data_IF_654121326139
#
_entry.id   IF_654121326139
#
_cell.length_a   1.000
_cell.length_b   1.000
_cell.length_c   1.000
_cell.angle_alpha   90.00
_cell.angle_beta   90.00
_cell.angle_gamma   90.00
#
_symmetry.space_group_name_H-M   'P 1'
#
loop_
_entity.id
_entity.type
_entity.pdbx_description
1 polymer ?
2 non-polymer ?
3 water ?
#
# COMPACT_ATOMS: atom_id res chain seq x y z
N UNK A 24 5.67 7.31 -14.31
CA UNK A 24 5.74 6.29 -13.22
C UNK A 24 6.71 5.16 -13.54
N UNK A 25 6.71 4.71 -14.79
CA UNK A 25 7.45 3.51 -15.17
C UNK A 25 8.97 3.68 -15.15
N UNK A 26 9.44 4.89 -14.87
CA UNK A 26 10.87 5.18 -14.82
C UNK A 26 11.34 5.53 -13.41
N UNK A 27 10.40 5.59 -12.47
CA UNK A 27 10.78 5.81 -11.08
C UNK A 27 11.35 4.51 -10.55
N UNK A 28 12.58 4.57 -10.02
CA UNK A 28 13.22 3.39 -9.45
C UNK A 28 12.38 2.75 -8.34
N UNK A 29 12.40 1.42 -8.27
CA UNK A 29 11.77 0.69 -7.18
C UNK A 29 12.35 1.11 -5.82
N UNK A 30 13.64 1.42 -5.79
CA UNK A 30 14.26 1.81 -4.52
C UNK A 30 15.74 2.08 -4.61
N UNK A 31 16.24 2.90 -3.68
CA UNK A 31 17.66 3.23 -3.58
C UNK A 31 18.47 2.03 -3.12
N UNK A 32 17.83 1.15 -2.36
CA UNK A 32 18.53 0.01 -1.77
C UNK A 32 17.56 -1.09 -1.40
N UNK A 33 17.12 -1.83 -2.41
CA UNK A 33 16.09 -2.83 -2.22
C UNK A 33 16.60 -4.01 -1.42
N UNK A 34 15.73 -4.63 -0.61
CA UNK A 34 14.31 -4.29 -0.41
C UNK A 34 14.03 -3.34 0.76
N UNK A 35 15.03 -2.89 1.50
CA UNK A 35 14.70 -2.15 2.72
C UNK A 35 14.46 -0.67 2.53
N UNK A 36 15.00 -0.12 1.46
CA UNK A 36 14.88 1.29 1.15
C UNK A 36 14.21 1.36 -0.22
N UNK A 37 12.91 1.67 -0.23
CA UNK A 37 12.14 1.68 -1.47
C UNK A 37 11.29 2.93 -1.65
N UNK A 38 10.73 3.08 -2.85
CA UNK A 38 9.94 4.24 -3.24
C UNK A 38 8.49 3.83 -3.35
N UNK A 39 7.58 4.73 -2.99
CA UNK A 39 6.14 4.48 -3.13
C UNK A 39 5.49 5.66 -3.83
N UNK A 40 4.77 5.39 -4.92
CA UNK A 40 4.03 6.42 -5.62
C UNK A 40 2.64 6.42 -5.01
N UNK A 41 2.18 7.57 -4.55
CA UNK A 41 0.91 7.61 -3.84
C UNK A 41 -0.24 7.71 -4.84
N UNK A 42 -1.28 6.89 -4.65
CA UNK A 42 -2.45 6.91 -5.53
C UNK A 42 -3.66 7.49 -4.81
N UNK A 43 -3.80 7.16 -3.52
CA UNK A 43 -4.96 7.59 -2.72
C UNK A 43 -4.50 8.13 -1.36
N UNK A 44 -4.62 9.44 -1.13
CA UNK A 44 -4.30 9.97 0.20
C UNK A 44 -5.17 9.48 1.33
N UNK A 45 -4.59 9.40 2.54
CA UNK A 45 -5.35 9.09 3.74
C UNK A 45 -6.54 10.02 3.82
N UNK A 46 -7.72 9.48 4.14
CA UNK A 46 -8.90 10.32 4.39
C UNK A 46 -9.43 11.11 3.19
N UNK A 47 -8.94 10.83 1.99
CA UNK A 47 -9.51 11.48 0.81
C UNK A 47 -10.95 11.04 0.56
N UNK A 48 -11.70 11.85 -0.17
CA UNK A 48 -13.06 11.50 -0.53
C UNK A 48 -13.01 10.14 -1.20
N UNK A 49 -14.09 9.35 -1.07
CA UNK A 49 -14.05 7.92 -1.41
C UNK A 49 -14.06 7.63 -2.92
N UNK A 50 -12.97 7.97 -3.57
CA UNK A 50 -12.79 7.71 -4.97
C UNK A 50 -11.45 7.02 -5.09
N UNK A 51 -11.48 5.84 -5.69
CA UNK A 51 -10.28 5.05 -5.93
C UNK A 51 -9.60 5.43 -7.24
N UNK A 52 -8.34 5.85 -7.16
CA UNK A 52 -7.53 6.09 -8.32
C UNK A 52 -6.50 4.97 -8.45
N UNK A 53 -6.08 4.71 -9.68
CA UNK A 53 -5.05 3.73 -10.01
C UNK A 53 -4.08 4.41 -10.97
N UNK A 54 -2.78 4.38 -10.68
CA UNK A 54 -1.81 4.96 -11.62
C UNK A 54 -1.73 4.15 -12.90
N UNK A 55 -1.77 4.83 -14.04
CA UNK A 55 -1.51 4.18 -15.32
C UNK A 55 -0.05 4.42 -15.67
N UNK A 56 0.79 3.45 -15.38
CA UNK A 56 2.21 3.58 -15.70
C UNK A 56 2.39 3.85 -17.20
N UNK A 57 1.55 3.24 -18.02
CA UNK A 57 1.69 3.43 -19.45
C UNK A 57 1.48 4.89 -19.82
N UNK A 58 0.67 5.60 -19.05
CA UNK A 58 0.34 6.99 -19.38
C UNK A 58 1.00 8.04 -18.50
N UNK A 59 1.46 7.65 -17.33
CA UNK A 59 1.95 8.65 -16.39
C UNK A 59 0.83 9.48 -15.76
N UNK A 60 -0.37 8.89 -15.64
CA UNK A 60 -1.52 9.59 -15.05
C UNK A 60 -2.31 8.70 -14.10
N UNK A 61 -2.97 9.35 -13.13
CA UNK A 61 -3.92 8.66 -12.27
C UNK A 61 -5.26 8.56 -12.99
N UNK A 62 -5.82 7.36 -12.93
CA UNK A 62 -7.08 7.02 -13.56
C UNK A 62 -8.15 6.81 -12.50
N UNK A 63 -9.32 7.40 -12.72
CA UNK A 63 -10.46 7.14 -11.85
C UNK A 63 -10.93 5.70 -12.01
N UNK A 64 -10.76 4.91 -10.96
CA UNK A 64 -11.07 3.50 -11.06
C UNK A 64 -12.50 3.21 -10.66
N UNK A 65 -12.88 3.70 -9.48
CA UNK A 65 -14.14 3.33 -8.87
C UNK A 65 -14.58 4.37 -7.85
N UNK A 66 -15.86 4.70 -7.86
CA UNK A 66 -16.45 5.33 -6.70
C UNK A 66 -16.90 4.22 -5.79
N UNK A 67 -16.23 4.14 -4.64
CA UNK A 67 -16.45 3.13 -3.61
C UNK A 67 -17.91 3.09 -3.14
N UNK A 68 -18.60 1.97 -3.38
CA UNK A 68 -20.04 1.86 -2.98
C UNK A 68 -20.34 2.16 -1.51
N UNK A 69 -19.48 1.71 -0.63
CA UNK A 69 -19.67 1.95 0.80
C UNK A 69 -19.31 3.39 1.17
N UNK A 70 -18.63 4.09 0.26
CA UNK A 70 -18.14 5.43 0.55
C UNK A 70 -17.11 5.50 1.68
N UNK A 71 -16.41 4.39 1.94
CA UNK A 71 -15.41 4.37 3.02
C UNK A 71 -14.11 4.91 2.49
N UNK A 72 -13.35 5.57 3.37
CA UNK A 72 -12.12 6.24 2.96
C UNK A 72 -10.93 5.48 3.46
N UNK A 73 -9.84 5.52 2.70
CA UNK A 73 -8.58 4.92 3.19
C UNK A 73 -8.11 5.61 4.49
N UNK A 74 -7.87 4.82 5.54
CA UNK A 74 -7.40 5.36 6.81
C UNK A 74 -5.92 5.79 6.77
N UNK A 75 -5.19 5.38 5.74
CA UNK A 75 -3.75 5.71 5.57
C UNK A 75 -3.50 5.92 4.10
N UNK A 76 -2.35 6.47 3.73
CA UNK A 76 -2.10 6.71 2.31
C UNK A 76 -1.94 5.38 1.60
N UNK A 77 -2.36 5.30 0.34
CA UNK A 77 -2.27 4.04 -0.41
C UNK A 77 -1.54 4.25 -1.76
N UNK A 78 -0.60 3.37 -2.08
CA UNK A 78 0.13 3.50 -3.32
C UNK A 78 0.82 2.21 -3.73
N UNK A 79 1.82 2.35 -4.59
CA UNK A 79 2.52 1.18 -5.07
C UNK A 79 4.00 1.44 -5.25
N UNK A 80 4.76 0.35 -5.24
CA UNK A 80 6.18 0.41 -5.59
C UNK A 80 6.33 0.29 -7.10
N UNK A 81 6.88 1.32 -7.74
CA UNK A 81 7.03 1.19 -9.19
C UNK A 81 8.06 0.12 -9.54
N UNK A 82 7.96 -0.40 -10.76
CA UNK A 82 8.88 -1.41 -11.27
C UNK A 82 8.87 -2.68 -10.43
N UNK A 83 7.69 -3.00 -9.91
CA UNK A 83 7.43 -4.28 -9.26
C UNK A 83 6.21 -4.95 -9.90
N UNK A 84 6.17 -6.27 -9.82
CA UNK A 84 5.04 -7.03 -10.34
C UNK A 84 4.73 -8.11 -9.32
N UNK A 85 3.59 -7.99 -8.65
CA UNK A 85 3.22 -9.00 -7.67
C UNK A 85 2.59 -10.15 -8.44
N UNK A 86 2.32 -11.25 -7.75
CA UNK A 86 1.72 -12.43 -8.38
C UNK A 86 0.36 -12.17 -9.01
N UNK A 87 -0.36 -11.19 -8.47
CA UNK A 87 -1.69 -10.86 -9.00
C UNK A 87 -1.64 -10.04 -10.29
N UNK A 88 -0.43 -9.72 -10.74
CA UNK A 88 -0.26 -8.99 -11.99
C UNK A 88 -0.16 -7.48 -11.85
N UNK A 89 -0.41 -6.97 -10.64
CA UNK A 89 -0.24 -5.55 -10.38
C UNK A 89 0.99 -5.35 -9.52
N UNK A 90 1.47 -4.10 -9.42
CA UNK A 90 2.61 -3.80 -8.59
C UNK A 90 2.32 -4.06 -7.13
N UNK A 91 3.39 -4.22 -6.36
CA UNK A 91 3.30 -4.37 -4.93
C UNK A 91 2.65 -3.12 -4.36
N UNK A 92 1.57 -3.29 -3.61
CA UNK A 92 0.91 -2.13 -3.04
C UNK A 92 1.22 -1.94 -1.55
N UNK A 93 1.11 -0.69 -1.12
CA UNK A 93 1.62 -0.27 0.15
C UNK A 93 0.72 0.79 0.80
N UNK A 94 0.47 0.59 2.09
CA UNK A 94 -0.13 1.60 2.96
C UNK A 94 0.99 2.39 3.66
N UNK A 95 0.98 3.73 3.54
CA UNK A 95 2.06 4.54 4.12
C UNK A 95 1.49 5.46 5.16
N UNK A 96 1.83 5.21 6.43
CA UNK A 96 1.33 6.03 7.52
C UNK A 96 2.09 7.38 7.64
N UNK A 97 1.37 8.50 7.61
CA UNK A 97 2.01 9.81 7.78
C UNK A 97 1.17 10.73 8.63
N UNK A 98 1.79 11.75 9.24
CA UNK A 98 1.00 12.66 10.05
C UNK A 98 0.05 13.60 9.29
N UNK A 99 0.28 13.81 7.99
CA UNK A 99 -0.65 14.58 7.15
C UNK A 99 -0.73 13.79 5.87
N UNK A 100 -1.92 13.78 5.22
CA UNK A 100 -2.04 13.00 3.98
C UNK A 100 -1.05 13.49 2.94
N UNK A 101 -0.55 12.57 2.13
CA UNK A 101 0.36 12.90 1.03
C UNK A 101 -0.43 13.21 -0.24
N UNK A 102 0.22 13.94 -1.13
CA UNK A 102 -0.35 14.35 -2.40
C UNK A 102 -0.47 13.16 -3.34
N UNK A 103 -1.65 12.98 -3.92
CA UNK A 103 -1.82 11.93 -4.89
C UNK A 103 -0.83 12.18 -6.04
N UNK A 104 -0.20 11.10 -6.52
CA UNK A 104 0.74 11.18 -7.62
C UNK A 104 2.17 11.53 -7.17
N UNK A 105 2.37 11.84 -5.89
CA UNK A 105 3.71 12.18 -5.42
C UNK A 105 4.48 10.91 -5.11
N UNK A 106 5.79 11.02 -4.89
CA UNK A 106 6.56 9.83 -4.50
C UNK A 106 7.21 10.01 -3.14
N UNK A 107 7.21 8.95 -2.35
CA UNK A 107 7.82 9.05 -1.02
C UNK A 107 8.79 7.90 -0.83
N UNK A 108 9.95 8.22 -0.28
CA UNK A 108 10.96 7.24 0.12
C UNK A 108 10.52 6.63 1.44
N UNK A 109 10.41 5.29 1.48
CA UNK A 109 9.77 4.59 2.58
C UNK A 109 10.57 3.40 3.12
N UNK A 110 10.12 2.90 4.27
CA UNK A 110 10.63 1.67 4.88
C UNK A 110 9.47 0.85 5.43
N UNK A 111 9.62 -0.48 5.43
CA UNK A 111 8.50 -1.36 5.73
C UNK A 111 8.41 -1.63 7.23
N UNK A 112 7.18 -1.84 7.72
CA UNK A 112 6.95 -2.26 9.10
C UNK A 112 6.40 -3.66 9.10
N UNK A 113 5.84 -4.08 7.97
CA UNK A 113 5.27 -5.41 7.88
C UNK A 113 4.23 -5.45 6.79
N UNK A 114 3.24 -6.32 6.94
CA UNK A 114 2.24 -6.52 5.90
C UNK A 114 0.93 -6.95 6.51
N UNK A 115 -0.15 -6.72 5.76
CA UNK A 115 -1.46 -7.22 6.11
C UNK A 115 -1.82 -8.34 5.12
N UNK A 116 -2.04 -9.55 5.62
CA UNK A 116 -2.37 -10.66 4.74
C UNK A 116 -3.88 -10.78 4.57
N UNK A 117 -4.31 -10.94 3.33
CA UNK A 117 -5.72 -10.97 3.01
C UNK A 117 -5.96 -11.91 1.87
N UNK A 118 -7.21 -12.34 1.73
CA UNK A 118 -7.64 -13.01 0.52
C UNK A 118 -8.99 -12.45 0.05
N UNK A 119 -9.17 -12.29 -1.25
CA UNK A 119 -10.45 -11.84 -1.79
C UNK A 119 -10.93 -12.86 -2.81
N UNK A 120 -11.99 -12.55 -3.53
CA UNK A 120 -12.59 -13.51 -4.42
C UNK A 120 -11.63 -13.94 -5.53
N UNK A 121 -10.59 -13.15 -5.79
CA UNK A 121 -9.63 -13.47 -6.87
C UNK A 121 -8.35 -14.16 -6.41
N UNK A 122 -8.14 -14.23 -5.09
CA UNK A 122 -6.96 -14.88 -4.55
C UNK A 122 -6.24 -14.10 -3.47
N UNK A 123 -4.96 -14.39 -3.29
CA UNK A 123 -4.21 -13.74 -2.24
C UNK A 123 -4.05 -12.28 -2.54
N UNK A 124 -3.95 -11.50 -1.48
CA UNK A 124 -3.70 -10.10 -1.62
C UNK A 124 -2.88 -9.78 -0.39
N UNK A 125 -1.89 -8.94 -0.52
CA UNK A 125 -1.17 -8.57 0.65
C UNK A 125 -0.91 -7.11 0.42
N UNK A 126 -1.02 -6.32 1.48
CA UNK A 126 -0.71 -4.90 1.41
C UNK A 126 0.40 -4.69 2.42
N UNK A 127 1.51 -4.09 1.98
CA UNK A 127 2.58 -3.77 2.91
C UNK A 127 2.14 -2.58 3.71
N UNK A 128 2.71 -2.46 4.90
CA UNK A 128 2.54 -1.29 5.73
C UNK A 128 3.89 -0.64 5.86
N UNK A 129 3.94 0.66 5.60
CA UNK A 129 5.22 1.38 5.55
C UNK A 129 5.12 2.74 6.19
N UNK A 130 6.27 3.37 6.40
CA UNK A 130 6.32 4.77 6.83
C UNK A 130 7.43 5.41 6.01
N UNK A 131 7.48 6.75 6.00
CA UNK A 131 8.55 7.41 5.27
C UNK A 131 9.91 7.16 5.92
N UNK A 132 10.96 7.36 5.14
CA UNK A 132 12.32 7.35 5.64
C UNK A 132 12.42 8.27 6.86
N UNK A 133 13.24 7.89 7.84
CA UNK A 133 13.32 8.67 9.07
C UNK A 133 13.70 10.11 8.79
N UNK A 134 14.51 10.34 7.76
CA UNK A 134 14.94 11.71 7.45
C UNK A 134 13.80 12.53 6.85
N UNK A 135 12.87 11.84 6.20
CA UNK A 135 11.71 12.51 5.64
C UNK A 135 10.69 12.83 6.74
N UNK A 136 10.35 11.83 7.53
CA UNK A 136 9.34 11.96 8.56
C UNK A 136 9.90 11.50 9.90
N UNK A 137 10.46 12.43 10.68
CA UNK A 137 10.92 12.11 12.05
C UNK A 137 9.77 11.66 12.94
N UNK A 138 8.57 12.18 12.67
CA UNK A 138 7.39 11.83 13.44
C UNK A 138 7.14 10.31 13.46
N UNK A 139 7.58 9.59 12.44
CA UNK A 139 7.33 8.12 12.38
C UNK A 139 8.54 7.21 12.76
N UNK A 140 9.63 7.82 13.21
CA UNK A 140 10.88 7.06 13.34
C UNK A 140 10.72 6.08 14.47
N UNK A 141 9.80 6.37 15.38
CA UNK A 141 9.61 5.51 16.53
C UNK A 141 8.96 4.18 16.16
N UNK A 142 8.32 4.12 15.00
CA UNK A 142 7.70 2.88 14.55
C UNK A 142 8.72 1.96 13.88
N UNK A 143 9.11 0.90 14.60
CA UNK A 143 10.12 -0.07 14.13
C UNK A 143 9.55 -1.33 13.48
N UNK A 144 8.34 -1.70 13.85
CA UNK A 144 7.73 -2.88 13.28
C UNK A 144 6.23 -2.73 13.39
N UNK A 145 5.51 -3.69 12.84
CA UNK A 145 4.06 -3.59 12.73
C UNK A 145 3.42 -3.48 14.11
N UNK A 146 3.99 -4.17 15.08
CA UNK A 146 3.48 -4.13 16.45
C UNK A 146 3.52 -2.76 17.13
N UNK A 147 4.36 -1.84 16.64
CA UNK A 147 4.39 -0.49 17.21
C UNK A 147 3.24 0.36 16.69
N UNK A 148 2.59 -0.09 15.63
CA UNK A 148 1.44 0.65 15.10
C UNK A 148 0.28 0.55 16.08
N UNK A 149 -0.29 1.70 16.49
CA UNK A 149 -1.36 1.70 17.50
C UNK A 149 -2.44 0.67 17.19
N UNK A 150 -2.91 0.00 18.24
CA UNK A 150 -3.97 -0.98 18.11
C UNK A 150 -5.17 -0.45 17.35
N UNK A 151 -5.59 0.77 17.67
CA UNK A 151 -6.85 1.27 17.14
C UNK A 151 -6.72 1.39 15.63
N UNK A 152 -5.51 1.73 15.18
CA UNK A 152 -5.28 1.93 13.76
C UNK A 152 -5.17 0.62 13.03
N UNK A 153 -4.42 -0.34 13.56
CA UNK A 153 -4.42 -1.64 12.90
C UNK A 153 -5.85 -2.16 12.80
N UNK A 154 -6.63 -2.01 13.87
CA UNK A 154 -8.03 -2.50 13.86
C UNK A 154 -8.83 -1.76 12.79
N UNK A 155 -8.59 -0.46 12.72
CA UNK A 155 -9.28 0.39 11.74
C UNK A 155 -8.95 -0.04 10.31
N UNK A 156 -7.68 -0.37 10.05
CA UNK A 156 -7.25 -0.79 8.72
C UNK A 156 -7.86 -2.14 8.33
N UNK A 157 -7.80 -3.09 9.27
CA UNK A 157 -8.42 -4.40 9.09
C UNK A 157 -9.90 -4.24 8.76
N UNK A 158 -10.60 -3.42 9.53
CA UNK A 158 -12.04 -3.21 9.30
C UNK A 158 -12.29 -2.61 7.93
N UNK A 159 -11.46 -1.65 7.55
CA UNK A 159 -11.61 -0.99 6.25
C UNK A 159 -11.56 -2.02 5.12
N UNK A 160 -10.51 -2.85 5.09
CA UNK A 160 -10.39 -3.86 4.03
C UNK A 160 -11.49 -4.92 4.05
N UNK A 161 -11.94 -5.30 5.24
CA UNK A 161 -13.04 -6.24 5.34
C UNK A 161 -14.37 -5.69 4.83
N UNK A 162 -14.55 -4.36 4.84
CA UNK A 162 -15.88 -3.78 4.57
C UNK A 162 -15.95 -2.85 3.36
N UNK A 163 -14.82 -2.30 2.93
CA UNK A 163 -14.93 -1.24 1.93
C UNK A 163 -15.55 -1.70 0.61
N UNK A 164 -15.34 -2.96 0.24
CA UNK A 164 -15.91 -3.44 -1.03
C UNK A 164 -17.21 -4.19 -0.78
N UNK A 165 -17.81 -3.97 0.38
CA UNK A 165 -19.03 -4.72 0.75
C UNK A 165 -20.18 -4.50 -0.24
N UNK A 166 -20.20 -3.34 -0.88
CA UNK A 166 -21.28 -3.05 -1.82
C UNK A 166 -20.82 -3.17 -3.27
N UNK A 167 -19.69 -3.84 -3.50
CA UNK A 167 -19.28 -4.17 -4.87
C UNK A 167 -19.76 -5.61 -5.11
N UNK A 168 -20.82 -5.76 -5.90
CA UNK A 168 -21.42 -7.07 -6.09
C UNK A 168 -20.41 -8.04 -6.70
N UNK A 169 -20.41 -9.26 -6.19
CA UNK A 169 -19.45 -10.26 -6.64
C UNK A 169 -18.14 -10.25 -5.88
N UNK A 170 -17.91 -9.26 -5.02
CA UNK A 170 -16.60 -9.15 -4.36
C UNK A 170 -16.63 -9.44 -2.87
N UNK A 171 -15.49 -9.88 -2.34
CA UNK A 171 -15.35 -10.09 -0.90
C UNK A 171 -13.89 -10.08 -0.51
N UNK A 172 -13.63 -9.68 0.73
CA UNK A 172 -12.29 -9.64 1.24
C UNK A 172 -12.30 -10.23 2.64
N UNK A 173 -11.37 -11.13 2.89
CA UNK A 173 -11.17 -11.68 4.21
C UNK A 173 -9.75 -11.37 4.67
N UNK A 174 -9.63 -10.79 5.85
CA UNK A 174 -8.33 -10.48 6.41
C UNK A 174 -7.79 -11.64 7.26
N UNK A 175 -6.58 -12.09 6.97
CA UNK A 175 -6.03 -13.25 7.65
C UNK A 175 -5.26 -12.86 8.89
N UNK A 176 -4.54 -11.75 8.80
CA UNK A 176 -3.73 -11.27 9.92
C UNK A 176 -2.53 -10.46 9.45
N UNK A 177 -1.62 -10.16 10.37
CA UNK A 177 -0.45 -9.36 10.07
C UNK A 177 0.82 -10.21 9.96
N UNK A 178 1.84 -9.68 9.28
CA UNK A 178 3.15 -10.31 9.24
C UNK A 178 4.22 -9.22 9.36
N UNK A 179 5.45 -9.64 9.61
CA UNK A 179 6.53 -8.70 9.90
C UNK A 179 7.36 -8.21 8.73
N UNK A 180 8.49 -7.59 9.05
CA UNK A 180 9.33 -6.95 8.04
C UNK A 180 9.93 -7.95 7.04
N UNK A 181 10.29 -9.13 7.53
CA UNK A 181 10.84 -10.18 6.66
C UNK A 181 9.89 -10.49 5.52
N UNK A 182 8.64 -10.75 5.88
CA UNK A 182 7.63 -11.07 4.90
C UNK A 182 7.45 -9.90 3.93
N UNK A 183 7.43 -8.69 4.46
CA UNK A 183 7.29 -7.51 3.61
C UNK A 183 8.44 -7.46 2.61
N UNK A 184 9.66 -7.71 3.08
CA UNK A 184 10.82 -7.63 2.18
C UNK A 184 10.81 -8.72 1.12
N UNK A 185 10.35 -9.90 1.49
CA UNK A 185 10.24 -10.97 0.50
C UNK A 185 9.31 -10.49 -0.61
N UNK A 186 8.19 -9.89 -0.23
CA UNK A 186 7.22 -9.44 -1.20
C UNK A 186 7.86 -8.43 -2.15
N UNK A 187 8.66 -7.53 -1.58
CA UNK A 187 9.38 -6.55 -2.40
C UNK A 187 10.39 -7.23 -3.33
N UNK A 188 11.19 -8.11 -2.74
CA UNK A 188 12.19 -8.87 -3.48
C UNK A 188 11.53 -9.56 -4.68
N UNK A 189 10.51 -10.37 -4.45
CA UNK A 189 9.90 -11.06 -5.58
C UNK A 189 9.29 -10.13 -6.64
N UNK A 190 8.60 -9.07 -6.21
CA UNK A 190 7.96 -8.16 -7.16
C UNK A 190 8.95 -7.47 -8.07
N UNK A 191 10.07 -7.06 -7.49
CA UNK A 191 11.17 -6.53 -8.27
C UNK A 191 11.71 -7.56 -9.28
N UNK A 192 11.92 -8.79 -8.83
CA UNK A 192 12.38 -9.85 -9.73
C UNK A 192 11.38 -10.07 -10.87
N UNK A 193 10.11 -10.34 -10.53
CA UNK A 193 9.08 -10.62 -11.55
C UNK A 193 8.97 -9.53 -12.59
N UNK A 194 9.06 -8.28 -12.16
CA UNK A 194 8.89 -7.17 -13.09
C UNK A 194 9.94 -7.20 -14.21
N UNK A 195 11.10 -7.77 -13.91
CA UNK A 195 12.19 -7.76 -14.88
C UNK A 195 12.13 -9.02 -15.72
N UNK A 196 11.04 -9.76 -15.56
CA UNK A 196 10.83 -11.08 -16.17
C UNK A 196 11.46 -12.14 -15.29
X LIG B 1 2.25 10.78 14.20
X LIG B 1 -2.15 8.37 9.62
X LIG B 1 -2.98 7.31 9.31
X LIG B 1 -2.17 8.93 10.89
X LIG B 1 -3.01 8.44 11.87
X LIG B 1 -3.83 6.83 10.29
X LIG B 1 -3.85 7.38 11.57
X LIG B 1 0.93 10.91 13.91
X LIG B 1 1.13 9.32 12.13
X LIG B 1 2.48 9.21 12.45
X LIG B 1 3.02 9.95 13.49
X LIG B 1 -1.12 10.33 12.56
X LIG B 1 0.35 10.18 12.88
X LIG B 1 -1.35 9.96 11.18
X LIG C 1 0.81 12.32 17.70
X LIG C 1 -0.85 7.82 15.90
X LIG C 1 -1.41 7.17 14.81
X LIG C 1 0.52 7.71 16.14
X LIG C 1 1.32 6.94 15.29
X LIG C 1 -0.60 6.42 13.96
X LIG C 1 0.76 6.30 14.20
X LIG C 1 0.77 11.00 17.52
X LIG C 1 -0.13 10.73 19.75
X LIG C 1 -0.07 12.11 19.90
X LIG C 1 0.41 12.88 18.85
X LIG C 1 0.24 8.68 18.34
X LIG C 1 0.29 10.18 18.54
X LIG C 1 1.06 8.34 17.20
#
# INVERSE_FOLDING_TARGET
MAHHHHHHMGTLEAQTQGPGSMSFSNVPAGKDLPQDFNVIIEIPAQSEPVKYEADKALGLLVVDRFIGTGMRYPVNYGFIPQTLSGDGDPVDVLVITPFPLLAGSVVRARALGMLKMTDESGVDAKLVAVPHDKVCPMTANLKSIDDVPAYLKDQIKHFFEQYKALEKGKWVKVEGWDGIDAAHKEITDGVANFKK
11X N1 C10 C11 C9 C14 C12 C13 C2 C4 C5 C6 C7 C3 N8
11X N1 C10 C11 C9 C14 C12 C13 C2 C4 C5 C6 C7 C3 N8
#
